data_IF_049430403181
#
_entry.id   IF_049430403181
#
_cell.length_a   1.000
_cell.length_b   1.000
_cell.length_c   1.000
_cell.angle_alpha   90.00
_cell.angle_beta   90.00
_cell.angle_gamma   90.00
#
_symmetry.space_group_name_H-M   'P 1'
#
loop_
_entity.id
_entity.type
_entity.pdbx_description
1 polymer ?
#
# COMPACT_ATOMS: atom_id res chain seq x y z
N UNK A 1 -22.51 6.21 6.38
CA UNK A 1 -21.26 6.12 5.16
C UNK A 1 -20.32 7.15 4.96
N UNK A 2 -18.84 7.09 5.10
CA UNK A 2 -17.89 7.73 4.41
C UNK A 2 -18.25 7.98 2.98
N UNK A 3 -18.11 9.60 2.92
CA UNK A 3 -17.68 9.65 1.58
C UNK A 3 -16.51 9.03 0.28
N UNK A 4 -17.33 8.06 0.25
CA UNK A 4 -15.76 6.91 -0.55
C UNK A 4 -16.14 7.41 -2.11
N UNK A 5 -15.45 8.07 -2.37
CA UNK A 5 -15.35 8.81 -3.72
C UNK A 5 -14.35 7.35 -4.48
N UNK A 6 -14.59 7.27 -5.91
CA UNK A 6 -14.35 5.92 -6.46
C UNK A 6 -13.21 5.97 -7.30
N UNK A 7 -12.27 6.49 -6.32
CA UNK A 7 -10.62 6.71 -6.43
C UNK A 7 -9.92 5.38 -6.79
N UNK A 8 -8.85 5.09 -6.82
CA UNK A 8 -8.15 4.26 -6.43
C UNK A 8 -7.88 3.36 -5.20
N UNK A 9 -7.67 4.89 -4.29
CA UNK A 9 -7.42 4.19 -2.29
C UNK A 9 -8.99 4.20 -2.29
N UNK A 10 -10.13 4.42 -2.70
CA UNK A 10 -11.48 4.15 -2.33
C UNK A 10 -11.56 2.59 -2.75
N UNK A 11 -11.12 2.42 -3.88
CA UNK A 11 -11.27 0.85 -4.77
C UNK A 11 -10.65 -0.09 -3.85
N UNK A 12 -9.38 0.35 -3.64
CA UNK A 12 -8.75 -0.44 -2.49
C UNK A 12 -9.20 -0.97 -1.04
N UNK A 13 -9.91 0.78 -0.97
CA UNK A 13 -10.19 -0.07 0.67
C UNK A 13 -12.01 -0.92 0.12
N UNK A 14 -12.33 -0.51 -0.82
CA UNK A 14 -14.23 -1.35 -1.23
C UNK A 14 -13.54 -2.81 -1.22
N UNK A 15 -12.70 -3.35 -1.95
CA UNK A 15 -12.21 -4.80 -2.34
C UNK A 15 -11.59 -5.10 -0.46
N UNK A 16 -10.91 -4.54 -0.25
CA UNK A 16 -10.10 -4.87 0.58
C UNK A 16 -11.01 -5.19 2.15
N UNK A 17 -11.99 -4.72 2.22
CA UNK A 17 -13.11 -4.76 2.99
C UNK A 17 -13.74 -5.93 3.57
N UNK A 18 -14.08 -6.33 1.93
CA UNK A 18 -14.94 -7.55 1.56
C UNK A 18 -14.18 -8.78 1.68
N UNK A 19 -12.52 -8.83 1.32
CA UNK A 19 -11.42 -9.83 0.99
C UNK A 19 -11.32 -10.74 2.59
N UNK A 20 -12.01 -11.98 2.15
CA UNK A 20 -11.54 -12.67 3.73
C UNK A 20 -10.22 -13.64 3.13
N UNK A 21 -8.88 -12.80 3.32
CA UNK A 21 -7.64 -13.75 3.46
C UNK A 21 -7.47 -14.97 3.81
N UNK A 22 -8.39 -15.39 4.79
CA UNK A 22 -8.64 -16.63 5.00
C UNK A 22 -8.75 -17.73 3.97
N UNK A 23 -9.71 -17.43 3.36
CA UNK A 23 -10.07 -18.22 1.92
C UNK A 23 -9.55 -18.52 0.99
N UNK A 24 -8.21 -17.42 0.64
CA UNK A 24 -7.82 -17.26 -0.42
C UNK A 24 -6.69 -18.42 -0.39
N UNK A 25 -5.69 -18.96 -1.49
CA UNK A 25 -5.11 -19.86 -1.87
C UNK A 25 -3.46 -19.10 -1.38
N UNK A 26 -2.77 -20.16 -1.31
CA UNK A 26 -1.42 -19.28 -0.86
C UNK A 26 -0.77 -18.40 -2.53
N UNK A 27 -0.96 -18.94 -3.23
CA UNK A 27 -0.59 -18.67 -4.64
C UNK A 27 -1.31 -16.54 -4.32
N UNK A 28 -2.37 -16.29 -4.24
CA UNK A 28 -3.33 -15.17 -3.85
C UNK A 28 -2.24 -14.64 -3.05
N UNK A 29 -2.44 -15.12 -1.48
CA UNK A 29 -1.63 -14.66 -1.12
C UNK A 29 -0.07 -14.06 -1.24
N UNK A 30 0.42 -14.94 -1.62
CA UNK A 30 1.72 -14.39 -2.39
C UNK A 30 1.54 -13.56 -2.67
N UNK A 31 0.51 -13.50 -4.39
CA UNK A 31 0.25 -12.09 -5.39
C UNK A 31 0.20 -10.40 -4.02
N UNK A 32 -0.94 -10.96 -3.30
CA UNK A 32 -1.14 -9.80 -2.71
C UNK A 32 0.15 -9.54 -1.59
N UNK A 33 1.13 -10.27 -1.30
CA UNK A 33 2.53 -10.19 -0.45
C UNK A 33 3.45 -9.04 -1.55
N UNK A 34 3.43 -9.26 -2.70
CA UNK A 34 4.29 -8.25 -3.75
C UNK A 34 3.49 -6.72 -3.85
N UNK A 35 2.60 -6.81 -3.53
CA UNK A 35 2.07 -4.85 -3.43
C UNK A 35 3.01 -4.19 -2.27
N UNK A 36 3.54 -4.64 -1.36
CA UNK A 36 4.77 -3.47 -0.87
C UNK A 36 5.69 -3.12 -2.44
N UNK A 37 6.12 -4.50 -2.90
CA UNK A 37 6.92 -3.84 -3.77
C UNK A 37 7.04 -2.56 -4.90
N UNK A 38 5.45 -3.04 -5.06
CA UNK A 38 4.92 -1.48 -5.97
C UNK A 38 5.00 -0.60 -5.14
N UNK A 39 4.01 -0.87 -4.09
CA UNK A 39 4.28 0.69 -3.16
C UNK A 39 5.15 1.54 -2.75
N UNK A 40 6.66 0.75 -2.48
CA UNK A 40 7.89 1.12 -2.44
C UNK A 40 8.13 1.89 -3.12
N UNK A 41 8.00 1.29 -5.01
CA UNK A 41 8.60 1.83 -6.10
C UNK A 41 7.96 3.12 -6.48
N UNK A 42 5.76 3.10 -6.28
CA UNK A 42 5.11 4.88 -6.24
C UNK A 42 5.69 5.56 -5.13
N UNK A 43 6.00 4.95 -3.93
CA UNK A 43 6.39 5.55 -2.92
C UNK A 43 7.73 6.34 -3.33
N UNK A 44 8.64 6.07 -3.76
CA UNK A 44 9.96 6.35 -4.26
C UNK A 44 9.71 7.75 -5.23
N UNK A 45 8.72 7.20 -6.89
CA UNK A 45 8.52 8.08 -7.82
C UNK A 45 7.69 9.37 -7.63
N UNK A 46 6.64 9.05 -6.35
CA UNK A 46 6.33 10.21 -5.40
C UNK A 46 7.17 11.11 -5.12
N UNK A 47 7.89 10.84 -3.60
CA UNK A 47 9.10 11.53 -3.26
C UNK A 47 9.86 12.22 -4.51
N UNK A 48 10.02 11.38 -5.38
CA UNK A 48 10.74 12.37 -6.38
C UNK A 48 9.97 13.59 -7.53
N UNK A 49 8.91 13.17 -7.68
CA UNK A 49 7.65 14.31 -8.29
C UNK A 49 7.17 15.53 -6.98
N UNK A 50 7.25 15.33 -5.43
CA UNK A 50 7.37 16.25 -4.48
C UNK A 50 8.10 17.06 -4.14
N UNK A 51 9.56 16.68 -4.60
CA UNK A 51 10.90 17.38 -4.37
C UNK A 51 10.86 18.32 -5.85
N UNK A 52 10.78 17.71 -6.65
CA UNK A 52 10.90 18.42 -8.45
C UNK A 52 9.84 19.54 -7.95
N UNK A 53 8.89 19.72 -7.38
CA UNK A 53 7.56 20.45 -7.13
C UNK A 53 8.12 21.40 -6.08
N UNK A 54 8.75 20.89 -5.22
CA UNK A 54 8.92 22.12 -4.49
C UNK A 54 10.57 23.07 -4.50
N UNK A 55 11.25 21.97 -5.40
CA UNK A 55 11.97 23.04 -5.77
C UNK A 55 11.32 23.95 -6.89
N UNK A 56 10.84 23.48 -7.48
CA UNK A 56 9.73 24.70 -8.45
C UNK A 56 8.99 26.36 -7.42
N UNK A 57 8.57 25.47 -6.49
CA UNK A 57 8.09 26.45 -5.38
C UNK A 57 8.81 27.34 -5.11
N UNK A 58 9.71 26.78 -4.65
CA UNK A 58 11.67 27.65 -4.55
C UNK A 58 11.95 28.61 -4.45
N UNK A 59 11.82 28.08 -6.17
CA UNK A 59 12.53 29.25 -6.73
C UNK A 59 11.69 30.12 -7.31
N UNK A 60 10.26 30.12 -7.72
CA UNK A 60 9.23 31.35 -7.74
C UNK A 60 9.00 31.94 -6.54
N UNK A 61 9.15 31.92 -5.33
CA UNK A 61 9.15 31.99 -3.70
C UNK A 61 10.03 33.24 -3.74
N UNK A 62 11.68 33.31 -4.48
CA UNK A 62 12.43 33.60 -4.39
C UNK A 62 12.73 34.85 -5.50
N UNK A 63 11.75 34.83 -6.67
CA UNK A 63 11.70 36.18 -7.46
C UNK A 63 10.54 37.37 -7.04
N UNK A 64 11.93 38.58 -7.38
CA UNK A 64 11.40 39.96 -6.76
C UNK A 64 9.77 40.45 -7.29
N UNK A 65 9.29 39.76 -8.56
CA UNK A 65 7.94 39.93 -9.19
C UNK A 65 7.27 38.75 -9.19
N UNK A 66 6.91 38.46 -8.14
CA UNK A 66 5.97 36.77 -7.98
C UNK A 66 4.53 36.42 -9.21
N UNK A 67 4.63 37.84 -9.89
CA UNK A 67 2.87 37.37 -10.18
C UNK A 67 2.61 36.69 -11.49
N UNK A 68 3.82 35.46 -12.21
CA UNK A 68 3.96 34.69 -13.27
C UNK A 68 3.99 33.13 -12.54
N UNK A 69 3.90 32.75 -11.47
CA UNK A 69 4.61 31.19 -11.16
C UNK A 69 3.13 30.59 -11.48
N UNK A 70 3.19 29.26 -12.24
CA UNK A 70 2.31 28.58 -12.40
C UNK A 70 1.63 27.72 -10.96
N UNK A 71 2.27 27.56 -10.26
CA UNK A 71 1.92 26.73 -8.98
C UNK A 71 1.79 27.75 -7.53
N UNK A 72 1.10 29.09 -7.80
CA UNK A 72 1.01 29.89 -6.70
C UNK A 72 -0.76 30.09 -6.18
N UNK A 73 -1.02 30.26 -4.93
CA UNK A 73 -2.04 30.67 -4.71
C UNK A 73 -3.41 28.48 -4.45
N UNK A 74 -4.35 28.85 -4.68
CA UNK A 74 -5.34 27.69 -4.98
C UNK A 74 -4.45 26.71 -5.53
N UNK A 75 -3.46 26.89 -6.74
CA UNK A 75 -3.20 25.53 -7.35
C UNK A 75 -2.44 24.56 -6.12
N UNK A 76 -1.92 25.28 -5.25
CA UNK A 76 -0.84 24.83 -4.09
C UNK A 76 -1.67 23.92 -3.50
N UNK A 77 -2.52 23.88 -2.78
CA UNK A 77 -3.88 23.16 -2.07
C UNK A 77 -4.14 22.03 -2.92
N UNK A 78 -4.89 22.13 -4.73
CA UNK A 78 -4.67 21.24 -5.37
C UNK A 78 -3.73 20.30 -5.60
N UNK A 79 -2.28 20.37 -5.20
CA UNK A 79 -1.56 19.83 -5.33
C UNK A 79 -1.32 19.31 -4.00
N UNK A 80 -1.63 19.33 -3.13
CA UNK A 80 -1.26 18.34 -1.91
C UNK A 80 -2.42 17.98 -1.45
N UNK A 81 -3.87 18.14 -2.21
CA UNK A 81 -4.61 17.04 -2.13
C UNK A 81 -4.57 15.62 -2.99
N UNK A 82 -3.89 15.93 -4.23
CA UNK A 82 -3.15 14.79 -5.36
C UNK A 82 -2.49 13.99 -4.43
N UNK A 83 -0.78 14.77 -3.76
CA UNK A 83 -0.03 13.90 -2.81
C UNK A 83 -1.09 13.30 -1.89
N UNK A 84 -1.34 13.59 -1.13
CA UNK A 84 -2.47 13.39 0.16
C UNK A 84 -3.15 11.83 -0.98
N UNK A 85 -3.58 11.98 -1.49
CA UNK A 85 -4.04 10.85 -2.99
C UNK A 85 -3.43 9.96 -2.75
N UNK A 86 -2.19 10.30 -3.00
CA UNK A 86 -1.01 9.27 -3.92
C UNK A 86 -0.58 8.36 -2.51
N UNK A 87 -0.57 9.34 -1.31
CA UNK A 87 -0.16 8.89 -0.20
C UNK A 87 -0.84 7.50 0.15
N UNK A 88 -2.37 8.09 0.26
CA UNK A 88 -3.19 7.23 0.33
C UNK A 88 -3.55 5.74 -0.45
N UNK A 89 -3.25 5.72 -1.72
CA UNK A 89 -3.34 4.70 -2.27
C UNK A 89 -1.66 3.69 -2.20
N UNK A 90 -0.67 4.09 -1.75
CA UNK A 90 0.73 3.59 -1.19
C UNK A 90 0.08 2.97 0.19
N UNK A 91 -0.30 3.68 0.84
CA UNK A 91 -0.85 3.08 2.77
C UNK A 91 -1.41 1.97 2.31
N UNK A 92 -2.26 2.43 1.40
CA UNK A 92 -3.11 0.63 1.28
C UNK A 92 -2.58 -0.28 0.97
N UNK A 93 -1.73 0.07 -0.23
CA UNK A 93 -1.24 -0.96 -0.63
C UNK A 93 0.06 -2.16 0.46
N UNK A 94 0.62 -1.33 0.91
CA UNK A 94 1.37 -1.50 1.85
C UNK A 94 0.10 -2.27 2.80
N UNK A 95 -0.51 -2.12 3.54
CA UNK A 95 -1.32 -2.94 4.58
C UNK A 95 -1.60 -3.90 3.69
N UNK A 96 -2.20 -3.75 2.64
CA UNK A 96 -3.13 -4.98 1.58
C UNK A 96 -1.59 -6.62 1.97
N UNK A 97 -0.50 -5.76 1.40
CA UNK A 97 0.86 -6.56 1.48
C UNK A 97 1.01 -7.37 3.06
N UNK A 98 1.09 -6.27 3.38
CA UNK A 98 1.13 -6.72 5.26
C UNK A 98 0.31 -7.78 6.17
N UNK A 99 -0.92 -7.75 5.65
CA UNK A 99 -2.04 -8.30 6.22
C UNK A 99 -1.55 -9.62 5.23
N UNK A 100 -1.49 -10.31 4.06
CA UNK A 100 -1.41 -11.25 3.31
C UNK A 100 -0.22 -11.92 3.71
N UNK A 101 0.86 -11.25 4.45
CA UNK A 101 2.12 -11.33 4.69
C UNK A 101 2.07 -12.35 6.17
N UNK A 102 1.10 -11.60 6.97
CA UNK A 102 0.77 -12.29 8.57
C UNK A 102 0.21 -13.67 8.07
N UNK A 103 -0.77 -13.86 7.32
CA UNK A 103 -1.90 -14.73 7.13
C UNK A 103 -0.65 -16.07 6.38
N UNK A 104 -0.02 -16.05 5.56
CA UNK A 104 1.13 -16.70 5.08
C UNK A 104 1.90 -17.29 6.22
N UNK A 105 2.32 -16.18 6.84
CA UNK A 105 3.12 -16.40 8.11
C UNK A 105 2.49 -17.35 9.15
N UNK A 106 0.60 -17.61 9.59
CA UNK A 106 0.07 -17.79 10.56
C UNK A 106 0.21 -19.25 9.60
N UNK A 107 -0.48 -19.35 8.47
CA UNK A 107 -0.13 -20.80 8.08
C UNK A 107 0.81 -21.67 8.18
N UNK A 108 2.12 -21.23 7.55
CA UNK A 108 3.32 -21.73 7.60
C UNK A 108 3.62 -22.35 9.19
N UNK A 109 3.22 -21.49 10.07
CA UNK A 109 3.57 -21.98 12.00
C UNK A 109 2.13 -22.70 12.49
N UNK A 110 1.43 -22.87 11.42
CA UNK A 110 0.21 -23.76 11.59
C UNK A 110 0.31 -25.00 11.63
N UNK A 111 0.86 -25.30 10.32
CA UNK A 111 1.47 -26.62 9.81
C UNK A 111 2.20 -27.79 10.24
N UNK A 112 3.07 -27.02 11.55
CA UNK A 112 4.35 -27.73 11.54
C UNK A 112 4.20 -28.88 12.90
N UNK A 113 2.96 -28.63 13.54
CA UNK A 113 2.24 -29.24 14.55
C UNK A 113 1.84 -30.46 13.81
N UNK A 114 0.86 -30.96 13.06
CA UNK A 114 -0.15 -32.30 12.43
C UNK A 114 0.61 -32.74 11.70
N UNK A 115 2.07 -32.67 10.83
CA UNK A 115 2.79 -33.53 10.65
C UNK A 115 3.79 -34.53 11.54
N UNK A 116 4.45 -33.45 12.69
CA UNK A 116 5.21 -34.19 13.60
C UNK A 116 4.06 -34.82 14.32
N UNK A 117 3.07 -34.59 14.81
CA UNK A 117 2.29 -35.88 15.27
C UNK A 117 1.61 -37.27 14.30
N UNK A 118 1.59 -36.90 12.94
CA UNK A 118 1.18 -37.99 12.42
C UNK A 118 2.29 -39.00 12.08
N UNK A 119 3.65 -38.28 12.13
CA UNK A 119 4.72 -39.23 11.97
C UNK A 119 5.08 -39.88 13.55
N UNK A 120 5.01 -39.44 14.70
CA UNK A 120 5.19 -40.13 15.50
C UNK A 120 3.70 -41.45 15.90
N UNK A 121 2.76 -41.01 15.71
CA UNK A 121 1.64 -42.02 15.64
C UNK A 121 1.86 -43.03 14.82
N UNK A 122 2.25 -42.89 13.65
CA UNK A 122 3.12 -44.09 12.48
C UNK A 122 3.82 -44.77 13.46
N UNK A 123 4.93 -44.31 14.07
CA UNK A 123 5.99 -44.95 14.57
C UNK A 123 6.06 -46.09 15.76
N UNK A 124 4.86 -45.37 16.18
CA UNK A 124 4.48 -46.50 17.74
C UNK A 124 3.57 -47.73 17.35
N UNK A 125 3.49 -48.00 15.79
CA UNK A 125 2.08 -48.98 16.00
C UNK A 125 3.49 -49.98 14.56
N UNK A 126 4.61 -50.09 14.72
CA UNK A 126 5.52 -51.01 13.94
C UNK A 126 5.90 -51.68 15.07
#
# INVERSE_FOLDING_TARGET
MRNRQADAAGLLAFFTDRLDLKTLSDDELEFLSFASESAVNDALSLQEQVSGIAGLIAQDRGQKDPGSGCLQGDNQAGLLWKIAGDVEVIARMMAISADADCERLTRATSQPESEQFRRISSAEHS
#
